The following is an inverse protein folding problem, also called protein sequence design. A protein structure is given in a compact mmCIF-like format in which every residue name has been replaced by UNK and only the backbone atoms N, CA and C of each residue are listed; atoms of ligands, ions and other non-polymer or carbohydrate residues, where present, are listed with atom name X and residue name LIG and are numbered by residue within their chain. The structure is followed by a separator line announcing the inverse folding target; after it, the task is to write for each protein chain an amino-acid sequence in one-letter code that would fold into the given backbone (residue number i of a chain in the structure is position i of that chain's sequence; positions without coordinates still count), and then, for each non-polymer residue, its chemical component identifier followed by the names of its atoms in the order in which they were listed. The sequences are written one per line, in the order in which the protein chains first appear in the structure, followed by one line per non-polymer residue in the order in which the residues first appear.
data_IF_800041763256
#
_entry.id   IF_800041763256
#
_cell.length_a   1.000
_cell.length_b   1.000
_cell.length_c   1.000
_cell.angle_alpha   90.00
_cell.angle_beta   90.00
_cell.angle_gamma   90.00
#
_symmetry.space_group_name_H-M   'P 1'
#
loop_
_entity.id
_entity.type
_entity.pdbx_description
1 polymer ?
#
# COMPACT_ATOMS: atom_id res chain seq x y z
N UNK A 1 -16.86 -13.78 -8.25
CA UNK A 1 -16.48 -13.64 -6.96
C UNK A 1 -16.36 -13.62 -5.71
N UNK A 2 -15.74 -13.57 -4.51
CA UNK A 2 -16.57 -14.01 -3.26
C UNK A 2 -16.83 -12.78 -2.15
N UNK A 3 -17.79 -12.98 -1.81
CA UNK A 3 -18.31 -11.82 -0.87
C UNK A 3 -17.13 -11.31 0.51
N UNK A 4 -17.20 -9.98 0.55
CA UNK A 4 -16.97 -9.39 1.32
C UNK A 4 -17.38 -9.09 2.81
N UNK A 5 -16.65 -8.79 3.86
CA UNK A 5 -16.80 -8.72 5.56
C UNK A 5 -18.25 -8.80 5.51
N UNK A 6 -18.94 -7.45 5.50
CA UNK A 6 -20.32 -6.73 5.53
C UNK A 6 -21.48 -7.87 4.71
N UNK A 7 -20.88 -8.96 3.70
CA UNK A 7 -21.53 -9.63 2.79
C UNK A 7 -21.95 -10.74 3.20
N UNK A 8 -21.45 -11.22 4.43
CA UNK A 8 -21.11 -12.77 4.27
C UNK A 8 -21.53 -13.39 5.83
N UNK A 9 -22.23 -14.10 6.13
CA UNK A 9 -22.45 -15.01 7.44
C UNK A 9 -20.79 -15.90 7.91
N UNK A 10 -20.68 -15.91 9.09
CA UNK A 10 -19.83 -16.74 9.64
C UNK A 10 -19.51 -16.13 10.98
N UNK A 11 -18.25 -17.29 11.30
CA UNK A 11 -17.41 -16.95 12.82
C UNK A 11 -16.45 -16.43 12.25
N UNK A 12 -15.24 -15.51 13.46
CA UNK A 12 -14.19 -15.12 13.58
C UNK A 12 -13.24 -15.36 14.56
N UNK A 13 -12.04 -15.42 14.85
CA UNK A 13 -11.24 -15.50 16.10
C UNK A 13 -10.29 -14.73 15.99
N UNK A 14 -10.27 -14.13 17.55
CA UNK A 14 -9.48 -13.00 17.28
C UNK A 14 -7.93 -13.62 17.69
N UNK A 15 -7.25 -13.15 18.19
CA UNK A 15 -6.10 -13.44 18.66
C UNK A 15 -5.63 -13.60 19.93
N UNK A 16 -7.10 -13.01 20.61
CA UNK A 16 -7.80 -13.70 22.65
C UNK A 16 -8.43 -14.75 22.24
N UNK A 17 -8.43 -15.50 21.42
CA UNK A 17 -9.32 -17.01 21.14
C UNK A 17 -10.47 -16.86 21.56
N UNK A 18 -11.17 -15.50 21.15
CA UNK A 18 -12.45 -15.12 21.15
C UNK A 18 -13.12 -15.33 19.76
N UNK A 19 -14.07 -16.29 19.55
CA UNK A 19 -14.93 -16.72 18.35
C UNK A 19 -16.51 -15.82 18.92
N UNK A 20 -16.47 -15.19 17.86
CA UNK A 20 -17.31 -13.86 17.60
C UNK A 20 -18.32 -14.83 16.43
N UNK A 21 -19.31 -14.55 15.88
CA UNK A 21 -20.45 -14.28 14.92
C UNK A 21 -20.55 -13.16 13.73
N UNK A 22 -19.86 -13.25 12.85
CA UNK A 22 -20.37 -12.26 12.32
C UNK A 22 -21.53 -12.28 11.19
N UNK A 23 -22.07 -11.20 11.41
CA UNK A 23 -23.72 -11.29 10.78
C UNK A 23 -23.20 -10.42 8.73
N UNK A 24 -24.05 -10.88 7.97
CA UNK A 24 -24.01 -10.02 7.06
C UNK A 24 -25.26 -8.60 7.19
N UNK A 25 -24.74 -7.53 6.64
CA UNK A 25 -25.50 -6.06 6.82
C UNK A 25 -25.44 -5.27 5.14
N UNK A 26 -25.05 -5.94 4.29
CA UNK A 26 -25.14 -5.53 3.21
C UNK A 26 -25.31 -6.78 2.50
N UNK A 27 -26.61 -6.77 1.64
CA UNK A 27 -26.39 -7.75 0.18
C UNK A 27 -25.43 -8.32 -0.38
N UNK A 28 -24.90 -9.44 -0.85
CA UNK A 28 -23.94 -9.75 -2.06
C UNK A 28 -24.34 -9.03 -3.13
N UNK A 29 -23.30 -8.06 -3.87
CA UNK A 29 -23.52 -8.14 -4.89
C UNK A 29 -23.50 -8.27 -6.03
N UNK A 30 -24.44 -8.91 -6.82
CA UNK A 30 -24.44 -9.23 -8.38
C UNK A 30 -24.36 -10.76 -7.81
N UNK A 31 -23.55 -11.45 -8.56
CA UNK A 31 -23.24 -13.35 -8.60
C UNK A 31 -22.29 -13.24 -7.18
N UNK A 32 -21.40 -12.52 -6.61
CA UNK A 32 -20.90 -12.84 -5.48
C UNK A 32 -21.38 -13.61 -4.93
N UNK A 33 -20.92 -14.98 -3.93
CA UNK A 33 -20.87 -16.04 -3.38
C UNK A 33 -20.08 -15.76 -1.57
N UNK A 34 -20.47 -16.84 -0.84
CA UNK A 34 -19.80 -17.15 0.36
C UNK A 34 -18.18 -18.09 -0.07
N UNK A 35 -17.28 -17.64 0.85
CA UNK A 35 -16.06 -18.30 -0.14
C UNK A 35 -16.35 -19.71 0.55
N UNK A 36 -16.91 -20.23 1.82
CA UNK A 36 -17.49 -21.70 1.64
C UNK A 36 -18.18 -22.80 0.85
N UNK A 37 -19.20 -21.38 0.37
CA UNK A 37 -20.18 -22.08 -0.78
C UNK A 37 -19.09 -22.34 -1.80
N UNK A 38 -18.04 -21.67 -2.11
CA UNK A 38 -17.43 -21.56 -3.41
C UNK A 38 -16.89 -22.81 -3.19
N UNK A 39 -15.96 -22.61 -2.24
CA UNK A 39 -14.83 -24.16 -2.12
C UNK A 39 -16.43 -25.26 -1.90
N UNK A 40 -17.02 -25.27 -1.51
CA UNK A 40 -18.06 -26.36 -1.24
C UNK A 40 -18.71 -26.93 -2.84
N UNK A 41 -18.87 -26.17 -3.68
CA UNK A 41 -19.27 -26.17 -4.93
C UNK A 41 -18.15 -26.79 -5.52
N UNK A 42 -16.80 -26.72 -5.82
CA UNK A 42 -15.33 -27.13 -6.15
C UNK A 42 -15.45 -28.27 -6.03
N UNK A 43 -15.46 -28.83 -4.23
CA UNK A 43 -15.41 -29.87 -3.71
C UNK A 43 -16.54 -31.21 -4.73
N UNK A 44 -17.83 -30.84 -4.44
CA UNK A 44 -18.88 -31.40 -5.11
C UNK A 44 -18.94 -31.57 -6.56
N UNK A 45 -17.98 -30.87 -7.07
CA UNK A 45 -17.59 -31.54 -9.00
C UNK A 45 -16.28 -31.80 -8.92
N UNK A 46 -15.35 -32.32 -8.08
CA UNK A 46 -14.64 -32.75 -7.84
C UNK A 46 -14.65 -34.44 -7.44
N UNK A 47 -16.24 -34.81 -7.16
CA UNK A 47 -16.78 -35.83 -6.60
C UNK A 47 -17.22 -36.31 -5.33
N UNK A 48 -16.51 -35.37 -4.37
CA UNK A 48 -16.44 -35.61 -2.98
C UNK A 48 -18.20 -34.89 -2.66
N UNK A 49 -18.94 -35.07 -3.44
CA UNK A 49 -19.80 -34.95 -3.22
C UNK A 49 -20.92 -34.67 -1.54
N UNK A 50 -20.51 -35.99 -0.93
CA UNK A 50 -21.26 -35.85 0.11
C UNK A 50 -20.23 -35.56 1.54
N UNK A 51 -19.11 -35.10 1.07
CA UNK A 51 -17.95 -34.45 1.97
C UNK A 51 -18.45 -32.96 2.30
N UNK A 52 -19.13 -32.24 0.87
CA UNK A 52 -19.50 -30.94 0.99
C UNK A 52 -20.85 -30.47 0.91
N UNK A 53 -21.63 -31.62 0.94
CA UNK A 53 -23.14 -31.21 1.18
C UNK A 53 -23.50 -30.06 2.17
N UNK A 54 -23.18 -29.49 2.40
CA UNK A 54 -23.67 -27.89 3.43
C UNK A 54 -24.99 -26.96 2.38
N UNK A 55 -25.50 -27.07 3.08
CA UNK A 55 -26.58 -26.25 3.26
C UNK A 55 -26.21 -24.79 3.09
N UNK A 56 -25.98 -24.62 4.70
CA UNK A 56 -25.29 -23.32 5.37
C UNK A 56 -24.29 -23.31 6.27
N UNK A 57 -23.43 -21.85 6.69
CA UNK A 57 -22.40 -22.16 7.17
C UNK A 57 -22.65 -22.39 8.75
N UNK A 58 -23.39 -22.55 9.37
CA UNK A 58 -24.07 -23.44 10.66
C UNK A 58 -23.37 -24.67 10.42
N UNK A 59 -23.84 -25.58 9.24
CA UNK A 59 -23.92 -26.74 9.19
C UNK A 59 -21.91 -26.92 8.75
N UNK A 60 -21.24 -26.24 8.45
CA UNK A 60 -19.67 -26.07 8.09
C UNK A 60 -19.15 -25.73 9.36
N UNK A 61 -19.71 -25.07 10.41
CA UNK A 61 -19.14 -24.66 11.97
C UNK A 61 -19.47 -25.99 12.46
N UNK A 62 -20.84 -26.77 13.09
CA UNK A 62 -20.76 -27.76 13.44
C UNK A 62 -19.60 -28.50 12.92
N UNK A 63 -20.06 -28.53 11.82
CA UNK A 63 -18.31 -30.13 11.40
C UNK A 63 -16.46 -29.63 11.82
N UNK A 64 -16.56 -28.15 11.47
CA UNK A 64 -15.65 -27.94 12.39
C UNK A 64 -15.42 -27.73 13.70
N UNK A 65 -16.80 -27.58 14.64
CA UNK A 65 -16.62 -27.88 16.09
C UNK A 65 -16.02 -29.30 16.46
N UNK A 66 -16.89 -30.39 15.88
CA UNK A 66 -16.96 -31.93 15.81
C UNK A 66 -15.73 -32.17 15.80
N UNK A 67 -14.79 -31.57 14.44
CA UNK A 67 -13.78 -32.06 14.44
C UNK A 67 -12.61 -31.39 15.44
N UNK A 68 -12.94 -30.22 16.03
CA UNK A 68 -11.59 -29.91 16.86
C UNK A 68 -11.81 -31.07 18.42
N UNK A 69 -12.49 -31.64 18.66
CA UNK A 69 -12.45 -32.95 19.25
C UNK A 69 -10.68 -33.64 18.99
N UNK A 70 -10.90 -33.96 17.76
CA UNK A 70 -9.58 -34.61 17.10
C UNK A 70 -8.59 -33.79 17.68
N UNK A 71 -8.38 -32.85 17.57
CA UNK A 71 -7.37 -31.99 18.30
C UNK A 71 -6.72 -32.23 19.54
N UNK A 72 -7.24 -32.47 20.73
CA UNK A 72 -7.35 -33.16 21.80
C UNK A 72 -6.64 -34.79 21.74
N UNK A 73 -7.07 -35.92 20.86
CA UNK A 73 -6.00 -36.58 20.78
C UNK A 73 -4.86 -36.60 20.26
N UNK A 74 -4.32 -35.26 19.38
CA UNK A 74 -3.22 -34.92 19.06
C UNK A 74 -2.55 -34.18 20.02
N UNK A 75 -3.13 -34.01 21.29
CA UNK A 75 -2.17 -33.11 22.62
C UNK A 75 -2.18 -31.41 22.32
N UNK A 76 -3.60 -31.07 21.48
CA UNK A 76 -3.62 -29.17 21.33
C UNK A 76 -4.88 -29.35 22.37
N UNK A 77 -5.12 -27.89 22.48
CA UNK A 77 -5.83 -26.92 23.22
C UNK A 77 -7.30 -26.39 22.25
N UNK A 78 -6.89 -26.73 21.24
CA UNK A 78 -8.53 -26.21 20.45
C UNK A 78 -9.07 -27.05 20.60
N UNK A 79 -10.65 -27.17 21.24
CA UNK A 79 -11.72 -27.62 21.29
C UNK A 79 -12.89 -27.36 21.45
N UNK A 80 -13.33 -26.76 20.62
CA UNK A 80 -14.71 -26.56 20.98
C UNK A 80 -16.03 -26.90 20.35
N UNK A 81 -15.42 -28.60 20.84
CA UNK A 81 -17.04 -29.65 20.61
C UNK A 81 -18.36 -29.63 21.55
N UNK A 82 -18.44 -28.89 22.18
CA UNK A 82 -19.33 -28.44 22.84
C UNK A 82 -20.13 -27.26 21.77
N UNK A 83 -19.94 -27.17 20.93
CA UNK A 83 -20.72 -26.57 19.74
C UNK A 83 -20.97 -27.24 18.43
N UNK A 84 -20.87 -28.29 18.58
CA UNK A 84 -20.78 -29.36 17.52
C UNK A 84 -22.40 -29.64 17.26
N UNK A 85 -23.37 -29.74 18.14
CA UNK A 85 -24.68 -29.56 18.58
C UNK A 85 -25.44 -28.60 18.22
N UNK A 86 -25.29 -27.33 17.96
CA UNK A 86 -25.40 -26.14 18.04
C UNK A 86 -26.72 -26.01 17.44
N UNK A 87 -28.22 -25.42 17.84
CA UNK A 87 -29.29 -25.38 16.43
C UNK A 87 -28.40 -24.16 15.15
N UNK A 88 -29.32 -23.87 14.94
CA UNK A 88 -29.44 -22.90 13.45
C UNK A 88 -29.52 -21.60 14.43
N UNK A 89 -30.81 -21.48 15.34
CA UNK A 89 -30.71 -20.43 16.19
C UNK A 89 -30.13 -19.84 17.12
N UNK A 90 -29.42 -20.77 18.21
CA UNK A 90 -28.40 -20.78 19.16
C UNK A 90 -27.03 -20.41 18.14
N UNK A 91 -27.02 -20.69 16.91
CA UNK A 91 -25.39 -20.32 15.89
C UNK A 91 -26.06 -19.06 15.39
N UNK A 92 -27.08 -18.44 15.33
CA UNK A 92 -27.50 -17.30 14.77
C UNK A 92 -27.37 -16.01 16.03
N UNK A 93 -27.55 -16.82 17.10
CA UNK A 93 -27.47 -16.09 18.41
C UNK A 93 -25.78 -15.96 19.15
N UNK A 94 -25.63 -16.67 18.59
CA UNK A 94 -23.91 -17.01 19.72
C UNK A 94 -23.10 -16.00 19.91
N UNK A 95 -23.01 -15.87 21.51
CA UNK A 95 -22.25 -14.46 22.06
C UNK A 95 -20.87 -15.08 21.92
N UNK A 96 -19.79 -13.55 21.63
CA UNK A 96 -18.35 -14.00 21.93
C UNK A 96 -18.02 -15.22 23.03
N UNK A 97 -17.33 -16.22 21.99
CA UNK A 97 -17.21 -17.11 23.39
C UNK A 97 -16.12 -17.24 23.50
N UNK A 98 -15.07 -17.92 23.81
CA UNK A 98 -13.74 -17.99 24.45
C UNK A 98 -13.30 -19.13 24.34
N UNK A 99 -12.54 -20.00 23.39
CA UNK A 99 -12.11 -20.88 23.02
C UNK A 99 -10.91 -21.79 24.13
N UNK A 100 -10.89 -22.56 24.98
CA UNK A 100 -11.57 -24.06 24.62
C UNK A 100 -13.50 -23.85 25.19
N UNK A 101 -14.44 -24.95 24.50
CA UNK A 101 -15.23 -25.17 24.86
C UNK A 101 -15.66 -26.63 24.77
N UNK A 102 -14.89 -27.34 25.65
CA UNK A 102 -15.24 -28.97 25.32
C UNK A 102 -16.42 -29.34 25.57
N UNK A 103 -16.56 -30.40 25.04
CA UNK A 103 -18.34 -31.31 25.18
C UNK A 103 -18.77 -31.34 26.91
N UNK A 104 -17.30 -32.19 27.69
CA UNK A 104 -17.25 -32.49 28.77
C UNK A 104 -16.52 -32.30 30.21
N UNK A 105 -15.73 -30.83 29.75
CA UNK A 105 -15.08 -29.83 30.78
C UNK A 105 -15.65 -28.77 30.85
N UNK A 106 -15.43 -27.80 31.91
CA UNK A 106 -15.70 -26.44 31.65
C UNK A 106 -14.57 -25.70 31.06
N UNK A 107 -14.93 -25.25 30.33
CA UNK A 107 -13.95 -24.01 29.17
C UNK A 107 -13.23 -23.28 30.72
N UNK A 108 -11.84 -22.75 30.49
CA UNK A 108 -11.15 -22.13 31.77
C UNK A 108 -10.28 -20.87 30.58
N UNK A 109 -10.67 -19.89 31.64
CA UNK A 109 -10.51 -18.19 31.30
C UNK A 109 -9.26 -18.26 30.63
N UNK A 110 -8.23 -18.88 30.88
CA UNK A 110 -6.87 -18.27 31.17
C UNK A 110 -6.11 -20.02 30.81
N UNK A 111 -5.65 -19.74 29.66
CA UNK A 111 -4.47 -20.70 29.60
C UNK A 111 -2.99 -20.64 30.42
N UNK A 112 -2.29 -22.12 30.71
CA UNK A 112 -1.52 -21.94 31.79
C UNK A 112 -1.55 -21.04 32.82
N UNK A 113 -2.48 -20.53 34.02
CA UNK A 113 -2.69 -20.03 34.79
C UNK A 113 -2.24 -20.31 36.00
N UNK A 114 -2.27 -21.96 35.98
CA UNK A 114 -1.74 -22.58 36.61
C UNK A 114 -1.02 -23.91 36.50
N UNK A 115 -0.25 -23.48 35.40
CA UNK A 115 1.10 -24.13 34.82
C UNK A 115 0.48 -24.78 33.70
N UNK A 116 0.93 -26.53 33.72
CA UNK A 116 0.81 -27.50 32.39
C UNK A 116 0.53 -26.92 31.53
N UNK A 117 2.01 -26.44 30.82
CA UNK A 117 2.38 -26.19 29.90
C UNK A 117 2.44 -27.70 28.99
N UNK A 118 2.84 -27.82 28.15
CA UNK A 118 3.43 -29.31 26.97
C UNK A 118 4.00 -29.04 26.57
N UNK A 119 4.98 -29.88 28.12
CA UNK A 119 6.47 -30.32 28.35
C UNK A 119 6.27 -31.05 29.16
N UNK A 120 6.88 -32.21 29.47
CA UNK A 120 6.75 -33.70 30.70
C UNK A 120 6.98 -32.95 31.68
N UNK A 121 7.46 -31.59 31.73
CA UNK A 121 7.63 -31.47 33.36
C UNK A 121 6.21 -30.39 33.65
N UNK A 122 5.46 -30.31 32.93
CA UNK A 122 4.36 -29.10 33.08
C UNK A 122 4.86 -27.54 33.01
N UNK A 123 6.06 -27.47 32.72
CA UNK A 123 7.00 -26.08 32.80
C UNK A 123 7.22 -25.35 31.71
N UNK A 124 7.02 -24.20 31.27
CA UNK A 124 7.46 -22.90 30.21
C UNK A 124 9.09 -23.55 30.13
N UNK A 125 9.13 -23.73 28.78
CA UNK A 125 10.57 -23.22 28.23
C UNK A 125 11.02 -22.55 28.16
N UNK A 126 12.56 -22.06 29.12
CA UNK A 126 13.03 -20.58 28.66
C UNK A 126 14.36 -21.02 27.77
N UNK A 127 14.27 -20.64 26.31
CA UNK A 127 14.94 -20.87 25.71
C UNK A 127 15.91 -19.90 25.44
N UNK A 128 17.34 -19.74 25.73
CA UNK A 128 18.44 -18.98 25.52
C UNK A 128 18.34 -18.76 24.13
N UNK A 129 17.98 -17.40 23.68
CA UNK A 129 17.91 -17.16 22.27
C UNK A 129 19.27 -16.65 22.08
N UNK A 130 20.31 -17.00 21.66
CA UNK A 130 21.55 -16.50 20.91
C UNK A 130 20.92 -15.82 19.13
N UNK A 131 21.20 -13.69 19.29
CA UNK A 131 21.31 -13.49 17.80
C UNK A 131 21.90 -14.16 16.85
N UNK A 132 21.53 -14.43 15.70
CA UNK A 132 22.61 -14.77 14.38
C UNK A 132 23.74 -13.54 14.66
N UNK A 133 24.62 -13.75 14.22
CA UNK A 133 26.05 -12.61 13.90
C UNK A 133 25.45 -12.05 12.36
N UNK A 134 25.43 -10.64 12.74
CA UNK A 134 25.33 -9.73 11.61
C UNK A 134 25.83 -10.01 10.42
N UNK A 135 25.00 -9.93 9.64
CA UNK A 135 26.12 -10.80 7.89
C UNK A 135 26.91 -9.60 7.36
N UNK A 136 28.00 -10.11 7.52
CA UNK A 136 28.82 -8.80 6.44
C UNK A 136 28.37 -8.21 5.62
N UNK A 137 28.71 -6.90 5.60
CA UNK A 137 28.78 -6.30 4.33
C UNK A 137 29.48 -6.42 3.06
N UNK A 138 29.57 -6.73 2.47
CA UNK A 138 30.14 -7.12 1.25
C UNK A 138 31.05 -5.19 1.06
N UNK A 139 32.15 -5.69 0.62
CA UNK A 139 33.64 -4.69 0.32
C UNK A 139 32.14 -3.37 -1.16
N UNK A 140 32.93 -2.52 -1.18
CA UNK A 140 32.32 -1.31 -1.75
C UNK A 140 31.00 -0.82 -1.23
N UNK A 141 30.71 0.14 -2.23
CA UNK A 141 29.26 1.16 -2.01
C UNK A 141 27.98 0.29 -1.79
N UNK A 142 27.82 -0.75 -1.24
CA UNK A 142 26.81 -1.51 -0.82
C UNK A 142 25.87 -1.25 0.50
N UNK A 143 24.71 -1.04 0.35
CA UNK A 143 23.64 -1.07 0.95
C UNK A 143 22.96 -2.24 2.13
N UNK A 144 22.54 -2.18 2.97
CA UNK A 144 21.54 -3.34 3.30
C UNK A 144 20.00 -2.62 3.06
N UNK A 145 19.89 -3.90 2.21
CA UNK A 145 18.15 -3.60 1.75
C UNK A 145 17.36 -3.90 3.00
N UNK A 146 16.24 -2.46 3.31
CA UNK A 146 15.21 -2.88 4.19
C UNK A 146 13.76 -2.71 3.42
N UNK A 147 13.38 -3.78 4.17
CA UNK A 147 11.55 -3.96 3.08
C UNK A 147 10.80 -3.27 3.97
N UNK A 148 9.54 -2.47 3.78
CA UNK A 148 8.69 -2.43 4.65
C UNK A 148 7.53 -1.88 4.23
N UNK A 149 6.35 -1.36 4.71
CA UNK A 149 5.03 -1.10 4.53
C UNK A 149 5.30 1.03 4.19
N UNK A 150 4.01 1.41 3.88
CA UNK A 150 3.82 2.52 3.75
C UNK A 150 2.59 2.85 4.51
N UNK A 151 2.24 3.93 4.96
CA UNK A 151 1.09 4.03 5.46
C UNK A 151 -0.16 3.65 5.73
N UNK A 152 -0.68 4.36 3.92
CA UNK A 152 -1.69 4.17 3.26
C UNK A 152 -1.55 2.67 2.55
N UNK A 153 -0.94 1.99 2.28
CA UNK A 153 -0.90 1.08 1.23
C UNK A 153 -0.95 -0.62 1.99
N UNK A 154 -1.61 -1.42 1.47
CA UNK A 154 -1.75 -2.93 2.32
C UNK A 154 -1.50 -3.96 1.12
N UNK A 155 -1.10 -4.81 1.57
CA UNK A 155 -1.17 -6.30 0.66
C UNK A 155 -1.49 -5.88 -0.67
N UNK A 156 0.13 -5.51 -1.46
CA UNK A 156 0.75 -5.14 -2.86
C UNK A 156 -0.74 -4.34 -3.10
N UNK A 157 -1.68 -3.31 -2.61
CA UNK A 157 -2.18 -2.54 -2.85
C UNK A 157 -3.55 -3.43 -3.57
N UNK A 158 -4.08 -4.39 -3.43
CA UNK A 158 -4.96 -5.08 -4.11
C UNK A 158 -6.35 -4.37 -4.00
N UNK A 159 -6.39 -3.68 -2.67
CA UNK A 159 -7.47 -2.38 -2.02
C UNK A 159 -7.20 -1.57 -2.40
N UNK A 160 -5.65 -0.94 -1.57
CA UNK A 160 -5.75 0.51 -1.46
C UNK A 160 -5.53 1.31 -2.84
N UNK A 161 -5.05 0.26 -3.79
CA UNK A 161 -5.10 0.56 -5.04
C UNK A 161 -6.13 1.19 -6.11
N UNK A 162 -7.11 0.69 -5.55
CA UNK A 162 -7.98 1.23 -5.97
C UNK A 162 -9.06 2.10 -5.51
N UNK A 163 -8.61 2.85 -4.15
CA UNK A 163 -9.19 3.82 -3.27
C UNK A 163 -7.87 5.11 -3.79
N UNK A 164 -8.70 5.83 -4.85
CA UNK A 164 -7.90 7.48 -5.24
C UNK A 164 -6.96 8.14 -3.63
N UNK A 165 -8.00 8.21 -2.95
CA UNK A 165 -7.70 8.78 -1.73
C UNK A 165 -6.21 8.30 -1.08
N UNK A 166 -6.52 6.68 -0.86
CA UNK A 166 -5.27 6.25 -0.21
C UNK A 166 -3.63 6.25 -1.65
N UNK A 167 -4.03 6.39 -2.87
CA UNK A 167 -2.77 6.67 -3.63
C UNK A 167 -2.62 7.51 -3.52
N UNK A 168 -3.52 8.86 -2.73
CA UNK A 168 -2.66 10.33 -3.10
C UNK A 168 -1.79 10.91 -2.48
N UNK A 169 -1.59 10.15 -1.25
CA UNK A 169 -0.35 10.67 -0.23
C UNK A 169 1.34 9.83 -0.48
N UNK A 170 1.23 8.43 -1.27
CA UNK A 170 2.25 7.79 -1.77
C UNK A 170 1.95 7.15 -3.15
N UNK A 171 2.04 7.53 -4.15
CA UNK A 171 1.59 7.08 -6.04
C UNK A 171 2.61 6.35 -6.23
N UNK A 172 4.18 6.47 -6.30
CA UNK A 172 4.76 5.79 -6.71
C UNK A 172 5.68 4.84 -5.95
N UNK A 173 6.77 4.11 -6.06
CA UNK A 173 7.92 3.36 -5.36
C UNK A 173 8.97 4.05 -5.18
N UNK A 174 9.78 3.80 -3.99
CA UNK A 174 10.93 4.99 -3.34
C UNK A 174 11.65 4.18 -3.35
N UNK A 175 13.00 4.45 -2.69
CA UNK A 175 14.32 4.03 -2.33
C UNK A 175 14.90 5.30 -0.90
N UNK A 176 14.45 5.17 0.21
CA UNK A 176 15.07 6.24 1.36
C UNK A 176 16.00 6.10 1.41
N UNK A 177 16.86 6.96 1.21
CA UNK A 177 18.61 6.99 2.04
C UNK A 177 19.03 7.98 2.63
N UNK A 178 20.31 7.43 3.52
CA UNK A 178 20.60 8.78 4.13
C UNK A 178 21.11 9.86 3.22
N UNK A 179 21.49 11.06 3.56
CA UNK A 179 22.14 11.94 3.03
C UNK A 179 23.62 11.67 2.32
N UNK A 180 24.47 11.34 3.35
CA UNK A 180 25.62 10.92 3.40
C UNK A 180 26.11 10.02 2.11
N UNK A 181 24.51 8.74 1.91
CA UNK A 181 24.97 8.10 1.20
C UNK A 181 24.45 8.31 -0.17
N UNK A 182 23.60 8.55 -0.25
CA UNK A 182 23.11 9.66 -1.38
C UNK A 182 24.24 10.28 -2.21
N UNK A 183 25.14 11.21 -0.88
CA UNK A 183 25.98 12.43 -1.98
C UNK A 183 27.44 11.05 -2.59
N UNK A 184 27.61 10.11 -1.44
CA UNK A 184 28.79 8.64 -1.98
C UNK A 184 28.15 8.46 -3.65
N UNK A 185 26.99 8.39 -3.53
CA UNK A 185 26.59 7.65 -4.72
C UNK A 185 25.86 8.51 -5.93
N UNK A 186 26.04 9.95 -5.76
CA UNK A 186 26.09 11.20 -6.78
C UNK A 186 24.49 11.06 -7.09
N UNK A 187 23.06 10.69 -5.79
CA UNK A 187 22.15 10.87 -5.97
C UNK A 187 21.23 11.99 -5.51
N UNK A 188 20.60 13.03 -6.78
CA UNK A 188 19.53 13.72 -5.90
C UNK A 188 18.26 13.22 -5.43
N UNK A 189 17.97 14.44 -4.51
CA UNK A 189 15.98 13.93 -4.16
C UNK A 189 15.37 14.42 -5.39
N UNK A 190 14.53 13.32 -5.28
CA UNK A 190 13.17 13.17 -6.00
C UNK A 190 14.01 12.87 -7.79
N UNK A 191 15.06 12.33 -7.93
CA UNK A 191 15.27 11.46 -9.20
C UNK A 191 15.32 10.21 -9.24
N UNK A 192 15.62 9.32 -10.39
CA UNK A 192 15.26 8.16 -10.18
C UNK A 192 16.71 7.40 -9.86
N UNK A 193 16.84 6.20 -9.14
CA UNK A 193 17.65 4.96 -9.37
C UNK A 193 17.14 3.59 -9.17
N UNK A 194 18.59 3.02 -10.27
CA UNK A 194 18.73 1.59 -9.88
C UNK A 194 18.95 1.21 -8.96
N UNK A 195 18.37 0.41 -7.84
CA UNK A 195 18.71 -0.69 -7.17
C UNK A 195 18.77 -1.77 -7.81
N UNK A 196 19.78 -2.52 -7.27
CA UNK A 196 20.45 -4.16 -8.08
C UNK A 196 21.49 -5.13 -6.95
N UNK A 197 21.11 -6.18 -7.14
CA UNK A 197 21.87 -7.63 -6.42
C UNK A 197 21.83 -8.16 -8.06
N UNK A 198 22.61 -9.34 -7.65
CA UNK A 198 22.74 -10.76 -8.37
C UNK A 198 21.68 -11.53 -9.10
N UNK A 199 20.34 -10.78 -8.05
CA UNK A 199 19.33 -11.48 -7.95
C UNK A 199 18.33 -10.70 -9.00
N UNK A 200 18.05 -9.33 -9.00
CA UNK A 200 17.20 -8.25 -10.31
C UNK A 200 17.76 -6.87 -9.64
N UNK A 201 16.96 -5.95 -10.34
CA UNK A 201 16.91 -5.05 -10.35
C UNK A 201 15.55 -4.12 -9.91
N UNK A 202 15.81 -2.76 -9.50
CA UNK A 202 14.14 -2.19 -9.47
C UNK A 202 14.89 -0.55 -9.66
N UNK A 203 13.98 -0.38 -10.26
CA UNK A 203 14.40 1.38 -10.85
C UNK A 203 13.16 2.16 -9.57
N UNK A 204 13.38 3.43 -9.13
CA UNK A 204 12.84 3.62 -7.85
C UNK A 204 12.97 5.02 -8.10
N UNK A 205 12.05 5.80 -7.24
CA UNK A 205 12.68 7.62 -7.01
C UNK A 205 13.18 7.56 -5.90
N UNK A 206 14.16 8.41 -5.82
CA UNK A 206 14.98 8.45 -4.74
C UNK A 206 14.48 9.52 -3.80
N UNK A 207 14.34 9.58 -2.33
CA UNK A 207 13.82 9.81 -1.37
C UNK A 207 15.38 10.11 -0.22
N UNK A 208 15.66 11.31 -0.02
CA UNK A 208 16.42 11.71 0.92
C UNK A 208 16.06 12.19 2.02
N UNK A 209 17.07 11.05 3.20
CA UNK A 209 16.33 11.87 4.71
C UNK A 209 17.20 11.81 5.39
N UNK A 210 17.26 12.07 6.62
CA UNK A 210 18.01 12.22 7.48
C UNK A 210 17.52 11.19 8.52
N UNK A 211 16.43 10.78 8.84
CA UNK A 211 15.56 9.34 9.65
C UNK A 211 16.15 8.22 8.72
N UNK A 212 16.37 8.25 7.84
CA UNK A 212 17.31 6.67 7.23
C UNK A 212 18.46 6.53 7.84
N UNK A 213 18.59 5.11 8.26
CA UNK A 213 20.38 4.37 8.80
C UNK A 213 20.94 4.47 7.68
N UNK A 214 22.28 5.17 8.11
CA UNK A 214 23.21 5.16 7.18
C UNK A 214 23.70 3.76 6.54
N UNK A 215 24.20 3.73 5.53
CA UNK A 215 24.68 2.22 5.25
C UNK A 215 23.11 1.10 4.64
N UNK A 216 22.49 2.19 4.60
CA UNK A 216 20.73 1.11 4.68
C UNK A 216 20.15 1.92 3.65
N UNK A 217 19.36 0.76 2.82
CA UNK A 217 18.35 1.47 1.75
C UNK A 217 17.05 1.00 2.13
N UNK A 218 16.04 1.26 2.51
CA UNK A 218 14.45 1.54 2.48
C UNK A 218 13.78 1.30 1.64
N UNK A 219 13.04 0.48 1.04
CA UNK A 219 12.16 0.01 -0.28
C UNK A 219 11.00 -0.49 0.26
N UNK A 220 9.73 0.02 -0.02
CA UNK A 220 8.57 -0.23 0.05
C UNK A 220 8.09 -1.36 -0.71
N UNK A 221 7.01 -2.52 -0.18
CA UNK A 221 6.90 -3.88 -0.74
C UNK A 221 5.26 -3.70 -1.59
N UNK A 222 4.73 -2.66 -1.29
CA UNK A 222 3.41 -2.74 -1.77
C UNK A 222 3.36 -2.43 -3.53
N UNK A 223 4.30 -2.01 -4.58
CA UNK A 223 4.49 -1.72 -6.05
C UNK A 223 4.85 -3.20 -6.40
N UNK A 224 3.68 -3.93 -7.53
CA UNK A 224 4.19 -4.38 -8.47
C UNK A 224 4.09 -4.60 -9.98
N UNK A 225 4.20 -5.04 -11.03
CA UNK A 225 4.33 -4.79 -11.83
C UNK A 225 3.42 -4.67 -12.75
N UNK A 226 1.99 -4.54 -11.92
CA UNK A 226 0.69 -3.77 -12.59
C UNK A 226 0.81 -2.75 -12.25
N UNK A 227 1.35 -2.03 -11.43
CA UNK A 227 1.10 -0.90 -11.06
C UNK A 227 2.62 0.19 -11.37
N UNK A 228 3.77 -0.26 -11.47
CA UNK A 228 5.49 0.11 -11.83
C UNK A 228 6.05 -1.28 -12.61
N UNK A 229 6.46 -0.01 -13.73
CA UNK A 229 7.71 -1.12 -13.93
C UNK A 229 8.26 -1.24 -13.37
N UNK A 230 9.56 -2.02 -13.13
CA UNK A 230 10.54 -2.52 -12.21
C UNK A 230 10.56 -1.75 -11.19
N UNK A 231 9.32 -1.49 -10.24
CA UNK A 231 9.54 -1.33 -8.87
C UNK A 231 9.32 -2.97 -7.92
N UNK A 232 9.47 -3.41 -8.53
CA UNK A 232 9.22 -4.71 -7.84
C UNK A 232 10.25 -4.79 -6.32
N UNK A 233 10.16 -4.59 -5.41
CA UNK A 233 11.59 -4.91 -4.36
C UNK A 233 11.44 -6.13 -3.80
N UNK A 234 10.82 -7.26 -4.38
CA UNK A 234 10.93 -8.66 -4.05
C UNK A 234 11.86 -9.42 -5.04
N UNK A 235 12.21 -8.56 -6.55
CA UNK A 235 13.04 -9.16 -7.11
C UNK A 235 14.64 -9.11 -6.62
N UNK A 236 14.88 -8.41 -5.38
CA UNK A 236 15.70 -8.11 -4.82
C UNK A 236 16.41 -8.70 -3.71
N UNK A 237 15.14 -9.51 -2.57
CA UNK A 237 15.28 -10.33 -1.84
C UNK A 237 16.05 -11.52 -1.86
N UNK A 238 16.87 -11.91 -0.95
CA UNK A 238 17.66 -13.50 -0.97
C UNK A 238 16.77 -14.51 -0.91
N UNK A 239 16.62 -15.51 -1.40
CA UNK A 239 15.66 -16.60 -0.84
C UNK A 239 16.09 -17.34 0.20
N UNK A 240 16.16 -16.60 1.49
CA UNK A 240 16.22 -17.29 2.99
C UNK A 240 14.96 -17.49 3.47
N UNK A 241 15.22 -18.12 4.32
CA UNK A 241 13.96 -18.53 5.40
C UNK A 241 14.47 -19.15 6.23
N UNK A 242 13.38 -18.45 7.94
CA UNK A 242 13.52 -18.91 9.70
C UNK A 242 13.85 -20.54 9.00
N UNK A 243 14.76 -21.29 9.50
CA UNK A 243 14.59 -22.79 9.46
C UNK A 243 13.64 -23.45 10.33
N UNK A 244 13.45 -22.84 11.18
CA UNK A 244 11.90 -23.30 12.16
C UNK A 244 10.79 -23.05 11.79
N UNK A 245 10.70 -22.10 11.47
CA UNK A 245 9.23 -21.29 11.21
C UNK A 245 9.29 -21.34 9.78
N UNK A 246 9.63 -21.17 8.59
CA UNK A 246 9.99 -20.96 7.32
C UNK A 246 9.58 -19.73 7.13
N UNK A 247 9.76 -18.64 7.83
CA UNK A 247 9.50 -17.27 7.51
C UNK A 247 10.72 -16.61 6.42
N UNK A 248 9.55 -15.61 5.60
CA UNK A 248 11.41 -15.43 4.68
C UNK A 248 11.48 -14.20 5.21
N UNK A 249 12.98 -14.32 5.36
CA UNK A 249 14.06 -12.77 5.59
C UNK A 249 13.95 -12.12 4.30
N UNK A 250 12.71 -11.04 4.76
CA UNK A 250 12.23 -10.12 3.67
C UNK A 250 13.51 -8.80 3.72
N UNK A 251 14.49 -8.39 4.87
CA UNK A 251 15.27 -7.85 5.27
C UNK A 251 16.74 -8.36 5.18
N UNK A 252 17.37 -7.15 5.22
CA UNK A 252 19.14 -7.70 5.27
C UNK A 252 19.69 -8.20 4.01
N UNK A 253 19.07 -8.56 2.60
CA UNK A 253 19.69 -8.58 1.50
C UNK A 253 20.49 -7.89 1.04
N UNK A 254 21.70 -7.46 0.35
CA UNK A 254 22.76 -6.32 0.35
C UNK A 254 22.32 -6.01 -1.64
N UNK A 255 22.38 -4.79 -1.48
CA UNK A 255 21.71 -3.91 -2.74
C UNK A 255 22.83 -2.78 -3.41
N UNK A 256 23.28 -2.92 -4.59
CA UNK A 256 23.58 -1.75 -4.79
C UNK A 256 23.02 -0.43 -5.37
N UNK A 257 23.18 0.99 -5.42
CA UNK A 257 22.47 1.54 -5.81
C UNK A 257 23.16 2.76 -6.37
N UNK A 258 22.77 3.07 -7.99
CA UNK A 258 23.42 4.10 -9.06
C UNK A 258 22.88 5.00 -9.13
N UNK A 259 22.45 6.18 -10.02
CA UNK A 259 22.00 6.97 -10.75
C UNK A 259 21.13 6.31 -11.86
N UNK A 260 19.35 6.31 -12.32
CA UNK A 260 19.02 6.20 -13.33
C UNK A 260 19.13 7.38 -14.33
N UNK A 261 19.98 6.89 -15.33
CA UNK A 261 19.98 7.71 -16.82
C UNK A 261 18.45 8.08 -17.67
N UNK A 262 18.05 8.93 -16.59
CA UNK A 262 16.58 9.48 -17.77
C UNK A 262 17.01 10.31 -18.87
N UNK A 263 16.61 10.39 -20.09
CA UNK A 263 16.71 11.32 -21.08
C UNK A 263 15.39 12.36 -20.77
N UNK A 264 15.01 11.87 -20.20
CA UNK A 264 13.11 12.66 -19.78
C UNK A 264 12.57 12.28 -18.75
N UNK A 265 12.63 12.76 -18.08
CA UNK A 265 10.92 12.22 -16.63
C UNK A 265 9.76 13.26 -17.32
N UNK A 266 8.22 12.72 -16.95
CA UNK A 266 6.99 12.74 -17.02
C UNK A 266 5.94 12.34 -15.81
N UNK A 267 5.15 13.68 -16.19
CA UNK A 267 3.83 12.71 -15.59
C UNK A 267 2.44 13.43 -16.21
N UNK A 268 1.74 12.41 -16.29
CA UNK A 268 0.81 12.20 -17.19
C UNK A 268 -0.67 11.88 -15.91
N UNK A 269 -1.95 12.27 -16.45
CA UNK A 269 -3.49 12.15 -16.01
C UNK A 269 -3.88 11.83 -16.76
N UNK A 270 -4.90 10.63 -16.74
CA UNK A 270 -5.89 10.52 -18.11
C UNK A 270 -7.10 9.88 -17.35
N UNK A 271 -8.13 10.08 -18.19
CA UNK A 271 -9.48 9.31 -17.37
C UNK A 271 -9.84 7.92 -18.10
N UNK A 272 -8.51 7.34 -19.12
CA UNK A 272 -8.56 6.27 -19.71
C UNK A 272 -7.34 5.12 -18.57
N UNK A 273 -7.39 3.95 -18.50
CA UNK A 273 -6.43 2.85 -17.63
C UNK A 273 -5.21 2.78 -17.99
N UNK A 274 -4.36 3.12 -17.86
CA UNK A 274 -2.71 3.46 -18.14
C UNK A 274 -2.27 2.03 -17.54
N UNK A 275 -1.16 2.06 -18.47
CA UNK A 275 -0.06 0.35 -18.28
C UNK A 275 0.85 1.29 -18.12
N UNK A 276 2.67 0.58 -17.06
CA UNK A 276 3.47 1.01 -17.04
C UNK A 276 4.12 0.16 -18.04
N UNK A 277 4.50 0.53 -19.17
CA UNK A 277 5.14 0.50 -20.44
C UNK A 277 6.58 0.82 -20.40
N UNK A 278 6.89 2.34 -19.93
CA UNK A 278 8.21 3.09 -19.89
C UNK A 278 9.21 2.30 -19.42
N UNK A 279 10.75 2.48 -19.36
CA UNK A 279 11.42 1.95 -18.39
C UNK A 279 11.69 2.35 -16.97
N UNK A 280 11.07 3.04 -16.80
CA UNK A 280 10.41 3.67 -15.32
C UNK A 280 8.86 4.44 -15.98
N UNK A 281 8.19 3.53 -14.92
CA UNK A 281 6.27 4.19 -14.54
C UNK A 281 6.11 3.42 -13.52
N UNK A 282 5.34 4.56 -12.92
CA UNK A 282 4.18 4.21 -11.77
C UNK A 282 3.23 4.70 -11.87
N UNK A 283 2.05 4.07 -11.81
CA UNK A 283 0.58 4.64 -12.39
C UNK A 283 -0.30 4.26 -10.85
N UNK A 284 -0.86 4.81 -10.77
CA UNK A 284 -2.09 5.26 -9.40
C UNK A 284 -3.61 5.62 -9.96
N UNK A 285 -4.48 5.02 -9.05
CA UNK A 285 -5.60 5.32 -9.43
C UNK A 285 -6.05 7.19 -8.82
N UNK A 286 -6.88 7.98 -9.88
CA UNK A 286 -6.98 8.84 -9.59
C UNK A 286 -8.71 9.57 -8.79
N UNK A 287 -8.88 10.56 -8.84
CA UNK A 287 -10.56 10.50 -8.61
C UNK A 287 -11.18 10.58 -9.88
N UNK A 288 -10.55 10.87 -10.80
CA UNK A 288 -11.12 11.39 -11.99
C UNK A 288 -10.68 9.86 -13.58
N UNK A 289 -9.44 9.69 -13.04
CA UNK A 289 -9.15 8.43 -13.45
C UNK A 289 -8.03 7.74 -13.09
N UNK A 290 -6.73 7.77 -13.79
CA UNK A 290 -5.16 7.84 -13.50
C UNK A 290 -4.51 9.05 -13.58
N UNK A 291 -3.20 8.55 -12.99
CA UNK A 291 -2.20 9.45 -12.79
C UNK A 291 -1.02 8.41 -13.14
N UNK A 292 0.36 8.86 -13.52
CA UNK A 292 1.13 7.84 -13.56
C UNK A 292 2.78 9.42 -13.77
N UNK A 293 3.50 8.58 -12.94
CA UNK A 293 5.22 9.19 -13.22
C UNK A 293 5.82 7.87 -13.88
N UNK A 294 6.42 8.87 -15.11
CA UNK A 294 7.49 7.94 -16.09
C UNK A 294 8.58 8.53 -16.53
N UNK A 295 9.55 8.08 -16.95
CA UNK A 295 10.74 8.58 -17.35
C UNK A 295 11.41 7.24 -19.06
N UNK A 296 11.94 7.61 -19.44
CA UNK A 296 12.42 7.02 -20.72
C UNK A 296 14.28 7.44 -21.14
N UNK A 297 14.79 6.66 -21.25
CA UNK A 297 15.82 6.63 -21.71
C UNK A 297 16.26 7.06 -22.76
N UNK A 298 15.44 7.21 -23.72
CA UNK A 298 15.89 8.01 -25.31
C UNK A 298 14.55 8.90 -25.42
N UNK A 299 14.80 10.30 -25.89
CA UNK A 299 14.27 11.19 -26.18
C UNK A 299 13.18 10.66 -27.60
N UNK A 300 12.03 11.15 -27.58
CA UNK A 300 10.90 10.86 -28.22
C UNK A 300 11.50 12.02 -29.59
N UNK A 301 10.69 10.92 -30.80
CA UNK A 301 10.39 12.04 -31.97
C UNK A 301 9.38 13.18 -32.02
N UNK A 302 8.68 12.40 -31.51
CA UNK A 302 6.68 12.71 -31.63
C UNK A 302 6.65 12.70 -30.41
N UNK A 303 6.23 14.32 -29.21
CA UNK A 303 5.66 13.73 -28.20
C UNK A 303 3.89 14.06 -28.15
N UNK A 304 3.22 13.83 -29.02
CA UNK A 304 1.92 13.54 -29.31
C UNK A 304 1.91 12.22 -29.03
N UNK A 305 2.48 11.22 -30.25
CA UNK A 305 2.62 9.96 -30.32
C UNK A 305 2.62 9.64 -28.99
N UNK A 306 3.83 10.05 -28.11
CA UNK A 306 4.41 9.38 -26.67
C UNK A 306 3.49 9.34 -25.84
N UNK A 307 2.87 11.09 -25.53
CA UNK A 307 1.46 10.91 -24.94
C UNK A 307 0.64 9.90 -25.08
N UNK A 308 -0.12 10.15 -26.47
CA UNK A 308 -1.00 9.03 -26.78
C UNK A 308 -0.57 7.65 -26.25
N UNK A 309 0.42 7.14 -26.43
CA UNK A 309 0.71 6.32 -26.09
C UNK A 309 0.50 5.81 -24.22
N UNK A 310 1.84 6.49 -23.68
CA UNK A 310 1.36 6.86 -21.91
C UNK A 310 -0.10 6.83 -21.68
N UNK A 311 -0.68 7.56 -22.31
CA UNK A 311 -2.35 7.97 -21.73
C UNK A 311 -3.16 6.91 -22.20
N UNK A 312 -3.18 6.15 -23.12
CA UNK A 312 -4.14 5.27 -23.88
C UNK A 312 -4.91 5.87 -23.98
N UNK A 313 -4.97 6.88 -25.21
CA UNK A 313 -5.44 7.63 -25.54
C UNK A 313 -5.81 7.38 -27.38
N UNK A 314 -6.60 6.71 -28.11
CA UNK A 314 -6.51 6.86 -29.67
C UNK A 314 -6.92 8.06 -30.42
N UNK A 315 -8.00 8.82 -29.78
CA UNK A 315 -8.77 9.40 -30.21
C UNK A 315 -8.33 11.00 -29.63
N UNK A 316 -9.71 11.98 -29.88
CA UNK A 316 -9.17 13.56 -29.83
C UNK A 316 -8.26 14.17 -30.16
N UNK A 317 -8.82 15.42 -29.98
CA UNK A 317 -7.91 16.67 -30.62
C UNK A 317 -6.71 16.88 -29.32
N UNK A 318 -5.32 16.95 -30.13
CA UNK A 318 -4.71 17.25 -29.33
C UNK A 318 -3.85 18.65 -29.06
N UNK A 319 -3.39 19.25 -28.11
CA UNK A 319 -2.61 20.70 -28.32
C UNK A 319 -1.08 20.50 -27.54
N UNK A 320 -0.27 20.64 -28.29
CA UNK A 320 1.29 20.48 -27.85
C UNK A 320 2.01 21.60 -27.81
N UNK A 321 2.61 21.71 -26.88
CA UNK A 321 3.94 22.94 -26.79
C UNK A 321 5.23 22.01 -26.46
N UNK A 322 6.05 22.36 -27.33
CA UNK A 322 7.43 22.03 -27.07
C UNK A 322 8.20 22.77 -27.01
N UNK A 323 9.56 22.55 -26.57
CA UNK A 323 10.61 23.56 -26.35
C UNK A 323 11.77 22.56 -26.13
N UNK A 324 12.26 22.72 -27.24
CA UNK A 324 13.69 21.48 -27.76
C UNK A 324 14.78 22.05 -26.80
N UNK A 325 15.24 23.00 -27.21
CA UNK A 325 16.17 23.99 -26.24
C UNK A 325 16.20 22.94 -24.57
N UNK A 326 14.68 23.34 -23.95
CA UNK A 326 14.84 23.25 -22.50
C UNK A 326 14.10 21.21 -22.36
N UNK A 327 14.37 20.73 -23.46
CA UNK A 327 13.78 19.37 -23.51
C UNK A 327 11.95 19.47 -22.65
N UNK A 328 11.53 20.57 -22.60
CA UNK A 328 9.84 20.48 -21.85
C UNK A 328 9.33 20.18 -23.23
N UNK A 329 8.16 19.55 -23.16
CA UNK A 329 6.70 19.13 -23.51
C UNK A 329 5.80 19.03 -22.87
N UNK A 330 4.47 19.37 -23.69
CA UNK A 330 3.18 19.02 -22.85
C UNK A 330 2.54 19.11 -23.73
N UNK A 331 1.16 18.40 -23.42
CA UNK A 331 0.35 17.71 -24.76
C UNK A 331 -1.02 17.26 -23.51
N UNK A 332 -2.24 18.34 -24.06
CA UNK A 332 -3.16 17.62 -23.42
C UNK A 332 -4.17 17.42 -24.92
N UNK A 333 -4.88 16.58 -24.29
CA UNK A 333 -5.88 16.00 -25.19
C UNK A 333 -7.32 16.18 -24.74
N UNK A 334 -8.11 16.50 -25.67
CA UNK A 334 -9.71 16.79 -25.70
C UNK A 334 -10.57 16.35 -26.56
N UNK A 335 -11.79 15.67 -26.14
CA UNK A 335 -12.28 15.19 -27.11
C UNK A 335 -13.81 16.06 -26.61
N UNK A 336 -14.73 16.71 -27.68
CA UNK A 336 -15.50 17.72 -27.91
C UNK A 336 -15.52 18.87 -26.54
N UNK A 337 -13.94 19.25 -26.26
CA UNK A 337 -14.12 20.50 -25.12
C UNK A 337 -13.66 19.97 -23.71
N UNK A 338 -13.66 18.63 -24.13
CA UNK A 338 -13.70 17.78 -22.53
C UNK A 338 -11.97 17.28 -22.62
N UNK A 339 -11.53 17.63 -21.37
CA UNK A 339 -9.91 17.52 -21.14
C UNK A 339 -10.00 15.71 -21.16
N UNK A 340 -9.62 14.95 -22.13
CA UNK A 340 -9.18 13.49 -21.85
C UNK A 340 -7.77 13.13 -20.94
N UNK A 341 -7.00 13.93 -21.47
CA UNK A 341 -5.76 13.70 -20.33
C UNK A 341 -4.64 14.53 -20.85
N UNK A 342 -3.43 14.66 -20.13
CA UNK A 342 -2.49 15.62 -20.05
C UNK A 342 -1.10 14.73 -19.39
N UNK A 343 -0.24 15.50 -20.64
CA UNK A 343 1.32 14.57 -20.68
C UNK A 343 2.15 15.90 -20.11
N UNK A 344 3.12 15.84 -19.03
CA UNK A 344 4.18 17.01 -19.12
C UNK A 344 5.47 16.11 -18.90
N UNK A 345 6.48 16.71 -19.48
CA UNK A 345 7.52 16.58 -19.57
C UNK A 345 8.90 17.63 -19.28
N UNK A 346 10.06 17.07 -19.02
CA UNK A 346 11.16 17.72 -18.83
C UNK A 346 12.53 16.91 -18.56
N UNK A 347 13.96 17.31 -18.71
CA UNK A 347 14.98 16.89 -18.56
C UNK A 347 15.19 16.14 -17.31
N UNK A 348 14.32 16.83 -16.23
CA UNK A 348 14.59 17.06 -14.47
C UNK A 348 13.07 16.24 -14.62
N UNK A 349 13.23 15.75 -13.09
CA UNK A 349 11.66 15.47 -12.20
C UNK A 349 10.96 16.74 -12.58
N UNK A 350 9.49 16.26 -13.17
CA UNK A 350 8.55 17.51 -13.76
C UNK A 350 7.83 18.43 -12.68
N UNK A 351 8.16 19.23 -12.74
CA UNK A 351 7.73 20.15 -12.11
C UNK A 351 6.34 20.55 -12.01
N UNK A 352 5.47 20.38 -11.82
CA UNK A 352 3.44 20.52 -12.10
C UNK A 352 3.14 20.33 -10.86
N UNK A 353 1.45 21.29 -10.33
CA UNK A 353 0.97 20.94 -9.61
C UNK A 353 -0.03 20.06 -9.65
N UNK A 354 0.12 18.53 -9.62
CA UNK A 354 -0.13 16.98 -9.79
C UNK A 354 -1.54 17.19 -9.53
N UNK A 355 -2.11 17.73 -8.39
CA UNK A 355 -3.45 17.09 -7.83
C UNK A 355 -4.27 18.21 -8.67
N UNK A 356 -3.61 19.49 -8.80
CA UNK A 356 -4.84 20.79 -9.91
C UNK A 356 -4.80 20.00 -11.51
N UNK A 357 -3.99 19.88 -11.72
CA UNK A 357 -4.11 19.01 -13.10
C UNK A 357 -4.53 16.98 -13.49
N UNK A 358 -4.76 16.68 -12.46
CA UNK A 358 -5.70 15.25 -12.31
C UNK A 358 -7.07 16.32 -11.97
N UNK A 359 -7.27 17.08 -11.11
CA UNK A 359 -8.90 17.64 -11.05
C UNK A 359 -9.23 18.39 -12.61
N UNK A 360 -8.57 18.44 -13.46
CA UNK A 360 -8.81 19.23 -14.68
C UNK A 360 -9.16 17.90 -15.87
N UNK A 361 -9.33 16.12 -15.37
CA UNK A 361 -9.66 15.15 -16.29
C UNK A 361 -11.08 15.03 -16.07
N UNK A 362 -11.86 15.09 -16.85
CA UNK A 362 -13.22 15.35 -17.13
C UNK A 362 -13.73 16.82 -17.61
N UNK A 363 -13.21 17.63 -17.06
CA UNK A 363 -14.10 19.20 -17.60
C UNK A 363 -13.55 19.41 -19.06
N UNK A 364 -14.44 20.91 -19.00
CA UNK A 364 -14.17 21.09 -20.00
C UNK A 364 -13.26 23.03 -19.71
N UNK A 365 -12.38 22.80 -20.31
CA UNK A 365 -11.15 23.45 -19.87
C UNK A 365 -10.28 24.16 -21.32
N UNK A 366 -10.05 25.14 -21.52
CA UNK A 366 -9.05 25.44 -22.74
C UNK A 366 -7.94 24.98 -22.66
N UNK A 367 -7.10 24.91 -23.75
CA UNK A 367 -5.43 24.13 -23.69
C UNK A 367 -4.49 25.02 -22.83
N UNK A 368 -4.65 26.36 -23.27
CA UNK A 368 -4.20 27.35 -22.42
C UNK A 368 -3.60 26.90 -20.90
N UNK A 369 -4.92 26.57 -19.88
CA UNK A 369 -5.48 26.24 -18.82
C UNK A 369 -4.55 25.09 -18.76
N UNK A 370 -5.00 23.66 -19.30
CA UNK A 370 -4.37 22.55 -18.90
C UNK A 370 -2.96 22.48 -19.56
N UNK A 371 -2.25 22.87 -20.22
CA UNK A 371 -0.95 23.22 -20.26
C UNK A 371 -0.02 23.75 -19.50
N UNK A 372 -0.91 25.06 -18.91
CA UNK A 372 -0.08 25.49 -17.95
C UNK A 372 0.79 24.70 -16.26
N UNK A 373 0.05 23.73 -16.27
CA UNK A 373 0.52 23.11 -15.24
C UNK A 373 0.28 23.81 -13.40
N UNK A 374 -0.07 24.54 -13.16
CA UNK A 374 -0.31 25.42 -12.28
C UNK A 374 -1.67 25.36 -11.83
N UNK A 375 -2.17 25.70 -10.60
CA UNK A 375 -3.50 25.36 -10.12
C UNK A 375 -4.38 26.86 -10.69
N UNK A 376 -5.37 27.04 -11.03
CA UNK A 376 -6.20 28.48 -11.09
C UNK A 376 -5.72 29.40 -9.89
N UNK A 377 -6.35 30.62 -10.23
CA UNK A 377 -5.89 31.62 -9.60
C UNK A 377 -6.58 31.50 -8.52
N UNK A 378 -8.48 31.14 -8.31
CA UNK A 378 -9.01 30.75 -7.37
C UNK A 378 -9.01 29.53 -6.03
N UNK A 379 -7.65 28.45 -7.25
CA UNK A 379 -7.03 27.02 -6.22
C UNK A 379 -6.03 27.32 -6.27
N UNK A 380 -5.63 27.44 -4.76
CA UNK A 380 -4.60 27.77 -3.82
C UNK A 380 -4.01 25.95 -3.88
N UNK A 381 -2.85 25.79 -3.94
CA UNK A 381 -2.18 24.81 -4.12
C UNK A 381 -1.92 24.17 -2.74
N UNK A 382 -2.53 22.80 -2.75
CA UNK A 382 -2.53 21.90 -1.12
C UNK A 382 -1.21 21.39 -1.27
N UNK A 383 -0.40 21.20 -2.44
CA UNK A 383 1.09 20.54 -2.23
C UNK A 383 0.80 18.82 -1.94
N UNK A 384 1.87 18.21 -1.39
CA UNK A 384 1.88 17.22 -1.73
C UNK A 384 0.75 16.56 -0.39
N UNK A 385 -0.04 15.73 -0.56
CA UNK A 385 -1.51 15.17 0.67
C UNK A 385 -0.54 14.65 1.61
N UNK A 386 -1.40 14.61 2.74
CA UNK A 386 -0.40 14.71 4.16
C UNK A 386 -1.14 13.84 5.43
N UNK A 387 -3.20 14.07 4.94
CA UNK A 387 -3.80 13.74 5.49
C UNK A 387 -4.96 12.90 4.03
N UNK A 388 -4.82 12.08 3.97
CA UNK A 388 -5.49 10.90 2.74
C UNK A 388 -7.35 11.20 3.33
N UNK A 389 -7.57 11.16 4.67
CA UNK A 389 -8.98 11.50 4.94
C UNK A 389 -9.91 12.50 4.40
N UNK A 390 -9.18 13.52 5.09
CA UNK A 390 -9.62 14.70 4.17
C UNK A 390 -9.09 15.25 3.06
N UNK A 391 -8.23 15.13 2.50
CA UNK A 391 -7.85 15.68 0.92
C UNK A 391 -6.55 16.85 1.54
N UNK A 392 -6.19 16.95 2.92
CA UNK A 392 -5.26 17.96 3.09
C UNK A 392 -3.79 18.03 2.65
N UNK A 393 -2.77 18.88 2.15
CA UNK A 393 -1.54 19.03 1.60
C UNK A 393 -1.01 19.72 2.60
N UNK A 394 0.29 19.40 2.54
CA UNK A 394 1.60 20.37 2.90
C UNK A 394 1.33 21.56 3.07
N UNK A 395 1.04 22.66 1.61
CA UNK A 395 0.70 24.09 1.45
C UNK A 395 -0.65 24.33 2.45
N UNK A 396 -1.62 23.48 2.72
CA UNK A 396 -2.69 24.23 3.06
C UNK A 396 -2.35 24.45 5.20
N UNK A 397 -1.33 22.88 4.90
CA UNK A 397 -1.00 22.79 6.84
C UNK A 397 0.37 24.14 7.10
N UNK A 398 0.93 24.31 6.37
CA UNK A 398 2.03 25.37 6.03
C UNK A 398 1.39 27.11 6.58
N UNK A 399 0.09 26.68 5.71
CA UNK A 399 -0.96 28.21 5.89
C UNK A 399 -1.40 28.28 7.45
N UNK A 400 -1.82 26.83 7.65
CA UNK A 400 -2.38 26.93 8.92
C UNK A 400 -1.67 27.19 10.25
N UNK A 401 -0.59 26.73 10.20
CA UNK A 401 0.77 26.88 10.94
C UNK A 401 1.50 28.78 10.88
N UNK A 402 1.42 29.35 10.02
CA UNK A 402 1.42 30.47 9.48
C UNK A 402 0.35 31.16 10.09
N UNK A 403 -0.88 31.22 9.92
CA UNK A 403 -2.29 31.68 10.98
C UNK A 403 -2.57 31.21 12.43
N UNK A 404 -1.51 30.37 12.85
CA UNK A 404 -1.57 30.11 14.13
C UNK A 404 -1.66 29.11 14.81
N UNK A 405 -2.23 28.00 13.91
CA UNK A 405 -2.26 26.72 14.66
C UNK A 405 -0.80 26.01 15.23
N UNK A 406 -0.70 25.87 16.14
CA UNK A 406 1.17 25.50 16.99
C UNK A 406 0.64 23.69 17.50
N UNK A 407 -0.15 22.98 16.95
CA UNK A 407 -0.35 21.94 17.03
C UNK A 407 -1.01 21.02 16.55
N UNK A 408 -0.81 20.01 16.75
CA UNK A 408 -1.96 18.31 15.69
C UNK A 408 -3.25 18.84 16.27
N UNK A 409 -4.04 18.93 17.64
CA UNK A 409 -5.24 19.43 17.53
C UNK A 409 -5.74 20.78 17.10
N UNK A 410 -4.88 21.87 16.80
CA UNK A 410 -5.45 23.13 16.18
C UNK A 410 -5.30 22.62 14.83
N UNK A 411 -4.22 22.14 14.45
CA UNK A 411 -4.43 21.28 12.78
C UNK A 411 -5.60 20.76 12.48
N UNK A 412 -6.00 19.94 13.50
CA UNK A 412 -7.11 19.34 13.46
C UNK A 412 -8.75 19.97 13.45
N UNK A 413 -8.26 21.15 14.05
CA UNK A 413 -10.22 22.07 14.44
C UNK A 413 -10.01 22.49 13.20
N UNK A 414 -8.77 22.83 12.55
CA UNK A 414 -8.63 23.84 11.74
C UNK A 414 -8.96 23.36 10.28
N UNK A 415 -8.29 22.03 9.74
CA UNK A 415 -8.29 21.25 8.46
C UNK A 415 -9.33 20.11 9.05
N UNK A 416 -9.64 19.48 10.16
CA UNK A 416 -9.85 18.17 9.97
C UNK A 416 -8.68 16.98 10.21
N UNK A 417 -7.52 17.22 9.85
CA UNK A 417 -6.26 16.58 9.41
C UNK A 417 -5.89 15.92 10.83
N UNK A 418 -5.66 14.31 10.40
CA UNK A 418 -5.75 13.64 11.96
C UNK A 418 -6.80 13.15 13.10
N UNK A 419 -7.86 13.62 12.47
CA UNK A 419 -9.23 13.56 13.39
C UNK A 419 -10.04 12.55 13.30
N UNK A 420 -9.70 11.21 11.82
CA UNK A 420 -10.45 10.33 11.58
C UNK A 420 -9.51 8.98 12.09
N UNK A 421 -8.38 8.58 11.10
CA UNK A 421 -7.64 7.83 11.02
C UNK A 421 -6.65 7.67 12.10
N UNK A 422 -6.16 9.16 12.51
CA UNK A 422 -4.81 9.51 12.89
C UNK A 422 -4.15 9.35 12.63
N UNK A 423 -3.24 8.58 11.48
CA UNK A 423 -2.31 8.12 10.84
C UNK A 423 -1.28 8.80 10.58
N UNK A 424 -2.05 10.27 9.95
CA UNK A 424 -1.15 11.78 9.70
C UNK A 424 -0.24 12.05 10.96
N UNK A 425 -0.98 12.14 11.57
CA UNK A 425 -0.50 12.77 13.09
C UNK A 425 1.11 12.76 12.94
N UNK A 426 1.74 11.89 13.29
CA UNK A 426 3.13 11.97 13.27
C UNK A 426 3.54 12.75 11.79
N UNK A 427 2.92 12.98 10.96
CA UNK A 427 3.72 13.32 9.89
C UNK A 427 3.21 15.18 10.05
N UNK A 428 2.50 15.45 10.79
CA UNK A 428 1.77 16.92 11.01
C UNK A 428 2.69 16.98 11.97
N UNK A 429 2.68 16.54 13.00
CA UNK A 429 3.83 17.07 14.11
C UNK A 429 5.38 17.29 13.68
N UNK A 430 5.82 16.61 12.58
CA UNK A 430 7.31 17.07 12.44
C UNK A 430 6.98 18.43 11.31
N UNK A 431 6.06 18.64 10.70
CA UNK A 431 5.70 19.55 10.34
C UNK A 431 5.62 21.18 11.06
N UNK A 432 4.48 21.01 12.08
CA UNK A 432 5.06 21.98 13.21
C UNK A 432 6.20 21.74 13.77
N UNK A 433 7.50 20.95 13.82
CA UNK A 433 8.06 20.81 14.60
C UNK A 433 9.18 21.47 13.56
N UNK A 434 9.54 21.12 12.10
CA UNK A 434 10.12 21.98 11.23
C UNK A 434 9.86 23.44 11.15
N UNK A 435 8.67 23.47 11.06
CA UNK A 435 8.19 25.26 10.82
C UNK A 435 8.79 25.82 12.03
N UNK A 436 8.68 25.53 13.65
CA UNK A 436 9.27 25.85 15.28
C UNK A 436 10.81 26.49 15.22
N UNK A 437 11.03 24.73 14.35
CA UNK A 437 12.70 25.11 14.49
C UNK A 437 13.39 26.48 13.40
N UNK A 438 12.39 26.96 12.25
CA UNK A 438 12.65 27.63 11.33
C UNK A 438 12.72 28.77 11.96
N UNK A 439 11.54 29.07 12.59
CA UNK A 439 10.97 30.54 13.57
C UNK A 439 12.53 30.61 14.39
N UNK A 440 12.65 29.82 15.55
CA UNK A 440 13.49 29.68 16.19
C UNK A 440 14.81 30.00 15.79
N UNK A 441 15.24 30.20 14.34
CA UNK A 441 16.71 30.46 13.75
C UNK A 441 16.40 32.09 12.84
N UNK A 442 15.14 32.35 13.12
CA UNK A 442 15.23 33.82 12.24
C UNK A 442 14.97 34.73 14.00
N UNK A 443 14.76 34.52 14.46
CA UNK A 443 15.04 35.44 15.96
C UNK A 443 16.26 35.52 16.79
#
# INVERSE_FOLDING_TARGET
PATGWGEKSGTVTNSERRISRQRPFLPAPGKARADWDIIADVGRRMGWTDAFDFATEAEVFREYAALSSVSGLLGRDFDISGLADISDEAYDQLQPTLWPVPRETAAGDRFFASGGFFHADGKAKMLPITPPAPVAMPAGHQLRLNTGRVRDHWHTMTRTGRAPRLGAHMAEPYVELHPEDAAVLGLGDAGLAVVENARGRATLRVLITPKAQKGSAFVPMHWTGETAAGGRVNTLVDAVTDPVSGQPASKGSTVSVRPFEAAWYGFAASDSAMRPTRPYAAIARSKTGWRAEVAGCKTPRDWEAEARSVLNLGGGTASVVEDPATGVARVAISDDGILRGLFFTAREPVAVARTAMVGLIGTEVSPMVALAGVPGADQPARGAIVCACFDVGTEQIRRAIADGADSVEALGACLSAGTNCGSCRPELQEILDAASAVKLAAE
#
